data_IF_861575898696
#
_entry.id   IF_861575898696
#
_cell.length_a   1.000
_cell.length_b   1.000
_cell.length_c   1.000
_cell.angle_alpha   90.00
_cell.angle_beta   90.00
_cell.angle_gamma   90.00
#
_symmetry.space_group_name_H-M   'P 1'
#
loop_
_entity.id
_entity.type
_entity.pdbx_description
1 polymer ?
#
# COMPACT_ATOMS: atom_id res chain seq x y z
N UNK A 1 -16.29 8.03 25.09
CA UNK A 1 -15.49 8.22 24.17
C UNK A 1 -14.71 7.18 23.88
N UNK A 2 -14.62 6.93 22.42
CA UNK A 2 -13.87 6.17 21.41
C UNK A 2 -12.14 6.76 20.81
N UNK A 3 -11.11 6.66 21.72
CA UNK A 3 -10.02 7.04 21.24
C UNK A 3 -9.83 6.73 19.95
N UNK A 4 -9.48 7.70 19.06
CA UNK A 4 -8.86 7.11 17.55
C UNK A 4 -7.23 7.27 18.09
N UNK A 5 -6.65 5.67 17.63
CA UNK A 5 -5.47 5.72 17.21
C UNK A 5 -4.47 6.62 16.63
N UNK A 6 -3.55 7.34 16.81
CA UNK A 6 -2.39 7.90 15.75
C UNK A 6 -2.07 7.06 14.39
N UNK A 7 -2.07 7.29 13.73
CA UNK A 7 -1.94 6.62 11.90
C UNK A 7 -0.44 6.05 12.63
N UNK A 8 0.38 6.46 12.55
CA UNK A 8 1.58 5.43 13.03
C UNK A 8 1.30 4.28 13.71
N UNK A 9 0.61 4.74 14.79
CA UNK A 9 0.44 3.29 15.96
C UNK A 9 0.04 2.58 15.07
N UNK A 10 -1.09 3.10 14.53
CA UNK A 10 -2.32 2.13 13.54
C UNK A 10 -2.05 1.38 12.24
N UNK A 11 -0.88 1.76 11.65
CA UNK A 11 0.61 1.37 10.87
C UNK A 11 1.34 0.28 11.71
N UNK A 12 2.06 0.38 12.72
CA UNK A 12 2.59 -0.33 13.42
C UNK A 12 1.55 -2.14 13.52
N UNK A 13 0.52 -1.62 14.04
CA UNK A 13 0.21 -2.57 14.64
C UNK A 13 -0.73 -3.51 13.44
N UNK A 14 -0.84 -3.12 12.34
CA UNK A 14 -1.61 -3.57 10.93
C UNK A 14 -0.07 -4.37 10.34
N UNK A 15 1.18 -4.26 10.35
CA UNK A 15 2.31 -4.83 10.02
C UNK A 15 2.56 -5.71 10.79
N UNK A 16 2.81 -5.15 11.93
CA UNK A 16 2.97 -6.56 13.14
C UNK A 16 2.23 -7.69 13.12
N UNK A 17 0.89 -7.35 12.84
CA UNK A 17 -0.61 -8.23 13.01
C UNK A 17 -0.70 -8.82 11.63
N UNK A 18 -0.41 -8.01 10.63
CA UNK A 18 -0.78 -9.03 9.17
C UNK A 18 0.27 -8.58 8.21
N UNK A 19 1.33 -8.13 8.44
CA UNK A 19 2.65 -8.72 7.57
C UNK A 19 2.78 -9.97 6.90
N UNK A 20 2.47 -11.28 6.92
CA UNK A 20 1.89 -12.03 6.06
C UNK A 20 1.04 -12.30 4.97
N UNK A 21 -0.07 -11.72 5.99
CA UNK A 21 -1.15 -11.58 4.61
C UNK A 21 -0.96 -10.72 3.68
N UNK A 22 -0.93 -8.99 4.16
CA UNK A 22 -0.59 -8.23 3.02
C UNK A 22 0.79 -8.63 1.99
N UNK A 23 1.60 -9.31 2.27
CA UNK A 23 2.87 -9.67 1.58
C UNK A 23 1.91 -11.00 0.76
N UNK A 24 1.12 -11.76 0.96
CA UNK A 24 0.80 -12.69 0.74
C UNK A 24 -0.46 -12.13 -0.86
N UNK A 25 -0.86 -11.25 -0.35
CA UNK A 25 -1.97 -10.61 -1.18
C UNK A 25 -1.25 -10.24 -2.28
N UNK A 26 0.05 -9.36 -2.25
CA UNK A 26 0.75 -9.14 -3.26
C UNK A 26 1.55 -9.52 -4.04
N UNK A 27 1.70 -11.19 -3.64
CA UNK A 27 2.57 -12.13 -4.54
C UNK A 27 1.71 -12.16 -5.58
N UNK A 28 2.47 -12.04 -6.97
CA UNK A 28 2.10 -11.96 -8.32
C UNK A 28 0.63 -11.43 -8.53
N UNK A 29 0.36 -10.33 -7.72
CA UNK A 29 -0.84 -9.58 -7.73
C UNK A 29 -1.34 -8.63 -9.16
N UNK A 30 -1.54 -9.21 -10.28
CA UNK A 30 -1.50 -8.59 -11.68
C UNK A 30 -3.01 -7.28 -11.61
N UNK A 31 -3.77 -8.04 -11.15
CA UNK A 31 -5.24 -7.30 -11.08
C UNK A 31 -6.08 -6.56 -9.75
N UNK A 32 -5.63 -6.27 -8.76
CA UNK A 32 -5.84 -5.80 -7.64
C UNK A 32 -5.11 -4.31 -7.28
N UNK A 33 -5.37 -4.07 -6.78
CA UNK A 33 -5.14 -2.16 -5.74
C UNK A 33 -5.37 -2.50 -3.91
N UNK A 34 -5.09 -3.34 -3.44
CA UNK A 34 -4.96 -3.85 -1.92
C UNK A 34 -4.28 -2.50 -0.82
N UNK A 35 -5.21 -2.04 -0.75
CA UNK A 35 -5.08 -0.37 0.27
C UNK A 35 -5.75 -0.64 1.78
N UNK A 36 -5.30 -0.05 2.24
CA UNK A 36 -5.64 -0.24 4.68
C UNK A 36 -5.70 1.27 4.83
N UNK A 37 -7.03 1.38 5.31
CA UNK A 37 -6.87 2.47 6.01
C UNK A 37 -6.50 2.59 7.47
N UNK A 38 -5.64 3.51 7.98
CA UNK A 38 -4.92 3.50 8.89
C UNK A 38 -5.36 5.01 9.27
N UNK A 39 -6.76 5.79 9.16
CA UNK A 39 -7.11 6.87 9.76
C UNK A 39 -6.50 8.03 8.59
N UNK A 40 -5.66 8.88 8.75
CA UNK A 40 -5.27 9.83 8.14
C UNK A 40 -4.93 9.41 6.12
N UNK A 41 -4.64 8.55 6.59
CA UNK A 41 -3.92 8.07 5.44
C UNK A 41 -4.28 6.39 4.86
N UNK A 42 -4.13 6.38 3.46
CA UNK A 42 -4.64 4.90 3.23
C UNK A 42 -3.14 4.75 2.42
N UNK A 43 -2.96 3.12 2.80
CA UNK A 43 -1.72 2.89 2.42
C UNK A 43 -1.74 1.50 1.65
N UNK A 44 -0.97 0.88 0.79
CA UNK A 44 -0.10 0.14 -0.15
C UNK A 44 0.58 -0.17 0.22
N UNK A 45 0.90 -1.34 -0.07
CA UNK A 45 2.10 -2.31 -0.43
C UNK A 45 3.11 -2.90 -1.50
N UNK A 46 3.91 -2.89 -1.95
CA UNK A 46 4.42 -3.59 -3.23
C UNK A 46 3.80 -3.28 -4.01
N UNK A 47 3.12 -4.43 -5.02
CA UNK A 47 2.59 -4.05 -6.37
C UNK A 47 1.20 -3.10 -6.30
N UNK A 48 0.81 -2.98 -4.98
CA UNK A 48 -0.18 -2.25 -4.84
C UNK A 48 0.17 -0.65 -4.56
N UNK A 49 1.58 -0.67 -3.94
CA UNK A 49 1.92 0.39 -3.61
C UNK A 49 2.70 1.13 -5.21
N UNK A 50 2.80 0.53 -6.18
CA UNK A 50 3.84 0.95 -7.19
C UNK A 50 2.03 1.24 -7.98
N UNK A 51 1.18 0.93 -7.88
CA UNK A 51 -0.32 1.47 -8.65
C UNK A 51 -0.61 2.71 -8.18
N UNK A 52 -0.72 2.50 -6.71
CA UNK A 52 -0.74 3.90 -6.09
C UNK A 52 -0.12 5.06 -6.29
N UNK A 53 1.11 5.28 -6.02
CA UNK A 53 2.02 6.08 -6.68
C UNK A 53 2.03 6.50 -8.14
N UNK A 54 1.54 5.34 -9.08
CA UNK A 54 0.73 5.86 -10.62
C UNK A 54 -0.07 6.57 -10.37
N UNK A 55 -1.22 6.13 -9.60
CA UNK A 55 -2.69 7.13 -9.33
C UNK A 55 -2.34 8.39 -8.89
N UNK A 56 -1.20 8.67 -7.85
CA UNK A 56 -1.28 9.42 -6.69
C UNK A 56 0.29 10.10 -7.38
N UNK A 57 0.36 11.19 -7.99
CA UNK A 57 1.50 11.94 -8.08
C UNK A 57 2.40 12.28 -6.89
N UNK A 58 1.16 12.98 -5.95
CA UNK A 58 1.75 13.20 -4.48
C UNK A 58 2.14 11.78 -3.36
N UNK A 59 2.31 10.73 -3.36
CA UNK A 59 2.20 9.74 -2.78
C UNK A 59 3.22 9.70 -2.32
N UNK A 60 3.22 9.36 -0.94
CA UNK A 60 5.04 9.77 -0.46
C UNK A 60 5.25 7.52 0.03
N UNK A 61 6.49 7.56 -0.20
CA UNK A 61 7.27 6.53 -0.08
C UNK A 61 7.59 5.97 1.06
N UNK A 62 7.46 5.03 1.96
CA UNK A 62 8.25 4.82 2.93
C UNK A 62 8.76 2.99 2.58
N UNK A 63 10.13 2.69 3.54
CA UNK A 63 10.58 1.72 3.55
C UNK A 63 9.87 0.73 4.88
N UNK A 64 9.94 -0.96 4.84
CA UNK A 64 10.10 -1.22 5.73
C UNK A 64 11.04 -2.76 5.78
N UNK A 65 11.88 -3.04 6.73
CA UNK A 65 11.98 -4.32 6.70
C UNK A 65 11.46 -4.86 7.78
N UNK A 66 10.65 -6.20 7.34
CA UNK A 66 10.57 -7.14 7.60
C UNK A 66 11.18 -8.18 7.95
N UNK A 67 10.76 -8.95 9.24
CA UNK A 67 11.57 -10.53 9.26
C UNK A 67 11.18 -11.42 8.30
N UNK A 68 12.42 -11.83 8.18
CA UNK A 68 12.03 -13.23 6.83
C UNK A 68 12.62 -12.78 5.45
N UNK A 69 12.60 -11.54 5.01
CA UNK A 69 12.12 -10.46 3.96
C UNK A 69 13.81 -10.32 3.68
N UNK A 70 14.27 -10.55 2.95
CA UNK A 70 15.85 -10.24 2.05
C UNK A 70 15.43 -9.09 1.98
N UNK A 71 14.40 -8.43 0.91
CA UNK A 71 14.21 -7.18 0.44
C UNK A 71 13.83 -5.73 1.24
N UNK A 72 13.71 -4.69 0.94
CA UNK A 72 12.72 -3.73 1.54
C UNK A 72 11.63 -3.79 1.12
N UNK A 73 10.51 -3.78 1.94
CA UNK A 73 8.85 -3.44 1.44
C UNK A 73 8.86 -2.13 1.34
N UNK A 74 8.03 -2.10 0.29
CA UNK A 74 7.93 -0.51 0.01
C UNK A 74 6.49 -0.21 -0.24
N UNK A 75 6.26 0.78 0.95
CA UNK A 75 4.82 1.45 1.09
C UNK A 75 4.52 2.79 0.27
N UNK A 76 3.34 2.74 -0.06
CA UNK A 76 3.30 3.80 -0.98
C UNK A 76 1.85 4.48 0.14
N UNK A 77 1.91 5.91 0.55
CA UNK A 77 0.53 6.45 1.20
C UNK A 77 0.20 7.90 0.53
N UNK A 78 -1.21 7.51 0.89
CA UNK A 78 -2.28 9.11 0.19
C UNK A 78 -3.06 9.51 1.37
N UNK A 79 -3.28 10.84 1.18
CA UNK A 79 -4.53 11.15 2.26
C UNK A 79 -5.46 10.59 2.44
N UNK A 80 -5.92 10.24 3.37
CA UNK A 80 -7.52 9.16 3.41
C UNK A 80 -8.72 10.00 2.77
N UNK A 81 -8.73 11.56 2.50
CA UNK A 81 -9.65 12.29 1.70
C UNK A 81 -10.12 12.44 0.17
N UNK A 82 -8.38 12.36 0.03
CA UNK A 82 -8.04 12.18 -1.35
C UNK A 82 -8.56 10.58 -2.05
N UNK A 83 -7.61 9.34 -1.45
CA UNK A 83 -8.16 8.23 -1.53
C UNK A 83 -9.78 8.11 -1.67
N UNK A 84 -10.55 8.12 -0.80
CA UNK A 84 -12.22 8.23 -0.55
C UNK A 84 -12.75 9.11 -2.06
N UNK A 85 -12.26 10.33 -2.47
CA UNK A 85 -12.87 11.05 -3.30
C UNK A 85 -12.66 10.23 -4.81
N UNK A 86 -11.35 9.58 -5.05
CA UNK A 86 -10.88 9.01 -6.35
C UNK A 86 -10.93 7.18 -6.57
N UNK A 87 -11.13 7.15 -5.28
CA UNK A 87 -11.34 5.85 -5.40
C UNK A 87 -12.66 5.29 -4.68
N UNK A 88 -13.49 5.67 -3.79
CA UNK A 88 -14.63 5.47 -3.12
C UNK A 88 -15.45 4.71 -4.33
N UNK A 89 -15.76 5.26 -5.37
CA UNK A 89 -16.75 4.37 -6.03
C UNK A 89 -16.20 3.27 -6.72
N UNK A 90 -14.90 3.13 -6.49
CA UNK A 90 -14.44 1.78 -7.27
C UNK A 90 -13.92 0.25 -6.06
N UNK A 91 -14.62 0.92 -5.37
CA UNK A 91 -14.07 -0.58 -3.81
C UNK A 91 -14.90 -1.51 -4.37
N UNK A 92 -14.30 -2.37 -4.45
CA UNK A 92 -15.12 -4.26 -4.14
C UNK A 92 -15.45 -4.59 -3.50
N UNK A 93 -14.43 -4.85 -2.58
CA UNK A 93 -14.52 -5.22 -1.30
C UNK A 93 -13.92 -4.37 -0.13
N UNK A 94 -14.54 -4.35 1.17
CA UNK A 94 -14.77 -3.56 2.39
C UNK A 94 -14.35 -4.31 3.80
N UNK A 95 -13.69 -4.34 4.20
CA UNK A 95 -13.57 -5.21 5.68
C UNK A 95 -12.38 -4.53 6.30
N UNK A 96 -13.53 -4.07 7.30
CA UNK A 96 -12.48 -3.22 8.88
C UNK A 96 -11.69 -2.16 7.40
N UNK A 97 -10.39 -2.17 7.98
CA UNK A 97 -9.60 -1.15 7.83
C UNK A 97 -9.23 -1.60 5.65
N UNK A 98 -9.34 -2.89 5.57
CA UNK A 98 -8.75 -3.25 4.31
C UNK A 98 -9.99 -2.86 3.50
N UNK A 99 -9.14 -2.60 2.31
CA UNK A 99 -9.70 -2.05 0.43
C UNK A 99 -9.50 -2.74 -0.64
N UNK A 100 -10.54 -3.12 -1.13
CA UNK A 100 -10.08 -3.62 -2.09
C UNK A 100 -10.45 -2.89 -3.81
N UNK A 101 -9.31 -2.78 -4.75
CA UNK A 101 -10.23 -2.57 -5.72
C UNK A 101 -9.44 -2.98 -7.25
N UNK A 102 -10.22 -2.99 -7.76
CA UNK A 102 -9.81 -3.81 -9.27
C UNK A 102 -8.97 -2.48 -10.15
N UNK A 103 -7.44 -3.18 -10.66
CA UNK A 103 -6.59 -2.59 -11.35
C UNK A 103 -6.95 -2.67 -12.82
N UNK A 104 -7.22 -1.35 -13.66
CA UNK A 104 -7.27 -1.74 -14.92
C UNK A 104 -6.59 -2.17 -16.05
N UNK A 105 -4.85 -1.68 -15.26
CA UNK A 105 -3.97 -1.78 -15.77
C UNK A 105 -3.01 -3.02 -15.53
N UNK A 106 -2.65 -4.17 -16.48
CA UNK A 106 -1.32 -4.99 -15.97
C UNK A 106 -0.30 -4.17 -15.40
N UNK A 107 0.58 -5.23 -14.35
CA UNK A 107 1.62 -4.35 -13.75
C UNK A 107 2.95 -5.53 -14.05
N UNK A 108 3.25 -5.95 -15.06
CA UNK A 108 4.74 -6.98 -15.51
C UNK A 108 5.85 -6.91 -14.88
N UNK A 109 6.09 -8.35 -14.35
CA UNK A 109 7.10 -8.60 -13.13
C UNK A 109 8.78 -7.22 -13.70
N UNK A 110 8.74 -7.27 -14.96
CA UNK A 110 9.93 -6.39 -15.03
C UNK A 110 9.52 -4.57 -15.19
N UNK A 111 8.86 -4.58 -15.16
CA UNK A 111 7.99 -3.27 -14.31
C UNK A 111 8.08 -2.69 -13.06
N UNK A 112 7.71 -3.78 -12.49
CA UNK A 112 7.13 -3.53 -11.34
C UNK A 112 8.71 -3.67 -10.36
N UNK A 113 9.72 -4.61 -10.57
CA UNK A 113 11.27 -4.50 -10.10
C UNK A 113 11.67 -3.62 -10.35
N UNK A 114 11.42 -3.34 -11.60
CA UNK A 114 12.39 -1.77 -11.86
C UNK A 114 11.95 -0.43 -11.07
N UNK A 115 10.56 -0.50 -11.20
CA UNK A 115 10.09 0.41 -10.03
C UNK A 115 10.50 0.30 -8.66
N UNK A 116 10.34 -0.88 -7.93
CA UNK A 116 10.84 -1.13 -6.93
C UNK A 116 12.12 -0.76 -6.82
N UNK A 117 13.17 -0.81 -7.37
CA UNK A 117 14.51 -0.68 -7.38
C UNK A 117 14.67 0.89 -7.05
N UNK A 118 14.06 1.67 -7.78
CA UNK A 118 13.86 3.07 -8.58
C UNK A 118 13.34 3.86 -6.55
N UNK A 119 12.62 3.24 -6.26
CA UNK A 119 11.42 3.47 -4.95
C UNK A 119 12.58 3.71 -4.01
N UNK A 120 13.03 1.82 -3.90
CA UNK A 120 14.65 1.70 -2.50
C UNK A 120 15.95 2.76 -2.69
N UNK A 121 16.02 3.05 -4.34
CA UNK A 121 17.07 4.28 -3.79
C UNK A 121 17.12 5.21 -3.70
N UNK A 122 15.16 6.10 -3.90
CA UNK A 122 15.03 7.36 -3.94
C UNK A 122 14.93 7.45 -2.32
N UNK A 123 14.42 6.56 -1.92
CA UNK A 123 14.25 7.08 -0.07
C UNK A 123 15.76 6.61 0.43
N UNK A 124 16.18 5.89 0.26
CA UNK A 124 17.73 5.84 0.94
C UNK A 124 18.75 6.92 0.20
N UNK A 125 18.41 7.50 -0.61
CA UNK A 125 19.53 8.96 -0.77
C UNK A 125 19.36 10.07 -0.12
#
# INVERSE_FOLDING_TARGET
MIETLPSGIRLKNLIQSQHTEILSREKNNDKFLHLYDIGAYWVAFERSACRLSGLFSKSELTLFRIPDCVEYVVMASVPADEAEVCLGEYILLHDGIYRKVRSEHSLPTGDYRHWHEMAVRSVLL
#
